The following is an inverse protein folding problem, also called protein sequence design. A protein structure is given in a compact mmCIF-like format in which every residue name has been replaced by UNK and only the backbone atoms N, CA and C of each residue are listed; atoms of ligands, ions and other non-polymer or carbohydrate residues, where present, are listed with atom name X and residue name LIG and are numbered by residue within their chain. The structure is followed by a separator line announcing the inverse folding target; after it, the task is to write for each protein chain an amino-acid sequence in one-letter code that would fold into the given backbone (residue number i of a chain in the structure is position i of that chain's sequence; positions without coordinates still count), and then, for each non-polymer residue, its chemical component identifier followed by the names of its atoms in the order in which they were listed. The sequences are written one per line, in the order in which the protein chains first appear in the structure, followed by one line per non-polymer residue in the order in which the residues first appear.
data_IF_357590527906
#
_entry.id   IF_357590527906
#
_cell.length_a   1.000
_cell.length_b   1.000
_cell.length_c   1.000
_cell.angle_alpha   90.00
_cell.angle_beta   90.00
_cell.angle_gamma   90.00
#
_symmetry.space_group_name_H-M   'P 1'
#
loop_
_entity.id
_entity.type
_entity.pdbx_description
1 polymer ?
#
# COMPACT_ATOMS: atom_id res chain seq x y z
N UNK A 1 -9.65 19.66 -11.36
CA UNK A 1 -8.14 18.92 -10.98
C UNK A 1 -7.70 19.15 -9.58
N UNK A 2 -8.08 20.56 -8.94
CA UNK A 2 -7.61 21.05 -8.09
C UNK A 2 -8.20 19.95 -6.76
N UNK A 3 -9.35 20.00 -6.76
CA UNK A 3 -10.35 19.34 -5.71
C UNK A 3 -10.26 18.24 -5.32
N UNK A 4 -9.88 16.95 -5.82
CA UNK A 4 -9.47 15.93 -5.73
C UNK A 4 -8.42 15.04 -5.08
N UNK A 5 -6.82 16.52 -5.45
CA UNK A 5 -6.34 15.64 -4.71
C UNK A 5 -6.10 16.53 -3.15
N UNK A 6 -6.74 17.36 -3.34
CA UNK A 6 -7.08 17.76 -1.53
C UNK A 6 -7.78 16.74 -0.62
N UNK A 7 -8.70 15.87 -1.08
CA UNK A 7 -9.94 15.03 -0.76
C UNK A 7 -8.65 13.69 -0.40
N UNK A 8 -7.66 13.01 -1.17
CA UNK A 8 -6.92 12.31 -1.25
C UNK A 8 -6.01 12.48 0.16
N UNK A 9 -5.36 13.79 0.10
CA UNK A 9 -4.29 13.99 0.95
C UNK A 9 -5.28 14.10 2.88
N UNK A 10 -6.51 14.50 2.75
CA UNK A 10 -7.37 14.19 3.72
C UNK A 10 -7.41 12.87 4.95
N UNK A 11 -7.92 11.89 3.35
CA UNK A 11 -7.92 11.01 3.97
C UNK A 11 -6.40 10.11 4.09
N UNK A 12 -5.41 10.61 3.65
CA UNK A 12 -4.30 9.93 4.08
C UNK A 12 -3.89 10.58 5.77
N UNK A 13 -4.34 11.91 5.79
CA UNK A 13 -4.42 12.05 7.34
C UNK A 13 -4.84 11.65 8.44
N UNK A 14 -6.07 11.10 8.07
CA UNK A 14 -7.04 10.62 8.76
C UNK A 14 -6.54 8.80 9.18
N UNK A 15 -5.64 7.96 8.18
CA UNK A 15 -4.86 7.22 8.53
C UNK A 15 -3.85 7.47 9.34
N UNK A 16 -3.61 7.85 9.43
CA UNK A 16 -2.35 8.45 10.58
C UNK A 16 -2.43 8.15 11.66
N UNK A 17 -1.78 7.90 12.89
CA UNK A 17 -1.64 7.43 14.17
C UNK A 17 -1.31 9.08 14.77
N UNK A 18 -1.68 9.77 15.19
CA UNK A 18 -1.65 10.80 16.20
C UNK A 18 -0.19 10.63 17.31
N UNK A 19 0.23 9.63 17.54
CA UNK A 19 1.12 9.17 18.01
C UNK A 19 2.65 9.32 17.47
N UNK A 20 2.72 8.44 15.95
CA UNK A 20 3.44 7.70 15.19
C UNK A 20 4.11 9.25 14.40
N UNK A 21 2.89 9.69 14.04
CA UNK A 21 2.69 10.26 12.50
C UNK A 21 3.10 9.66 11.43
N UNK A 22 2.53 7.98 11.65
CA UNK A 22 3.08 7.66 10.67
C UNK A 22 1.57 6.83 10.20
N UNK A 23 1.43 5.92 9.25
CA UNK A 23 0.15 4.72 8.48
C UNK A 23 0.02 4.46 10.08
N UNK A 24 -1.65 3.80 10.50
CA UNK A 24 -1.78 3.03 11.54
C UNK A 24 -0.92 1.19 11.25
N UNK A 25 -0.20 1.29 12.50
CA UNK A 25 0.05 -0.23 12.38
C UNK A 25 -0.53 -1.27 13.52
N UNK A 26 -1.35 -2.03 12.86
CA UNK A 26 -2.08 -2.46 13.87
C UNK A 26 -2.88 -1.80 15.28
N UNK A 27 -3.58 -1.45 14.23
CA UNK A 27 -4.70 -0.22 14.81
C UNK A 27 -5.82 -1.00 15.89
N UNK A 28 -5.82 0.01 16.92
CA UNK A 28 -6.84 -0.64 18.00
C UNK A 28 -7.69 0.51 18.55
N UNK A 29 -8.87 0.39 18.80
CA UNK A 29 -10.06 1.47 19.35
C UNK A 29 -10.33 1.44 20.77
N UNK A 30 -9.86 2.75 21.47
CA UNK A 30 -10.81 2.73 22.39
C UNK A 30 -12.23 2.58 22.48
N UNK A 31 -12.59 2.06 23.05
CA UNK A 31 -14.23 2.30 22.92
C UNK A 31 -15.07 3.53 23.54
N UNK A 32 -14.43 3.72 25.07
CA UNK A 32 -14.69 4.98 25.85
C UNK A 32 -14.67 5.86 24.97
N UNK A 33 -14.03 6.58 24.02
CA UNK A 33 -14.03 7.49 23.37
C UNK A 33 -13.84 7.99 21.57
N UNK A 34 -13.48 6.40 21.22
CA UNK A 34 -13.58 6.35 19.93
C UNK A 34 -11.96 6.42 19.22
N UNK A 35 -10.93 7.10 19.91
CA UNK A 35 -9.95 6.96 19.51
C UNK A 35 -9.00 5.95 19.05
N UNK A 36 -8.19 6.15 17.82
CA UNK A 36 -7.63 5.10 17.23
C UNK A 36 -5.98 5.43 17.25
N UNK A 37 -5.37 4.16 17.67
CA UNK A 37 -3.98 3.73 17.86
C UNK A 37 -3.85 2.62 17.20
N UNK A 38 -1.80 2.59 16.74
CA UNK A 38 -1.06 1.61 16.80
C UNK A 38 -0.91 0.82 18.18
N UNK A 39 -1.23 -0.14 18.01
CA UNK A 39 -1.08 -1.17 19.29
C UNK A 39 0.37 -0.66 20.19
N UNK A 40 1.44 -0.76 19.78
CA UNK A 40 2.49 -0.49 20.25
C UNK A 40 2.49 0.68 20.81
N UNK A 41 1.76 1.78 19.93
CA UNK A 41 2.03 3.01 20.46
C UNK A 41 1.13 3.45 22.06
N UNK A 42 0.31 2.72 22.13
CA UNK A 42 -0.38 2.91 23.29
C UNK A 42 0.54 2.25 24.02
N UNK A 43 0.77 1.15 24.19
CA UNK A 43 1.32 0.15 25.01
C UNK A 43 2.83 0.55 25.69
N UNK A 44 3.38 1.69 24.20
CA UNK A 44 4.46 2.30 24.90
C UNK A 44 4.01 3.94 25.83
N UNK A 45 2.74 4.31 25.63
CA UNK A 45 2.23 5.29 26.58
C UNK A 45 1.87 4.70 27.71
N UNK A 46 1.11 3.81 28.23
CA UNK A 46 0.67 3.10 29.19
C UNK A 46 1.78 2.45 29.72
N UNK A 47 2.71 2.00 29.58
CA UNK A 47 3.94 1.67 29.96
C UNK A 47 3.13 0.62 32.04
N UNK A 48 3.75 1.31 32.90
CA UNK A 48 2.98 0.91 34.26
C UNK A 48 1.90 1.44 35.12
N UNK A 49 1.65 2.85 34.14
CA UNK A 49 0.49 3.68 35.06
C UNK A 49 -0.96 3.81 34.04
N UNK A 50 -2.27 4.28 34.99
CA UNK A 50 -3.21 4.01 34.77
C UNK A 50 -3.18 4.75 33.18
N UNK A 51 -4.28 4.12 32.64
CA UNK A 51 -4.46 3.95 31.09
C UNK A 51 -5.61 4.95 30.38
N UNK A 52 -5.20 6.17 29.88
CA UNK A 52 -5.94 7.09 29.13
C UNK A 52 -5.57 7.54 27.96
N UNK A 53 -6.75 7.89 27.44
CA UNK A 53 -6.20 8.35 26.12
C UNK A 53 -5.54 9.54 25.92
N UNK A 54 -4.68 8.81 25.09
CA UNK A 54 -3.24 10.18 24.73
C UNK A 54 -4.39 11.24 23.77
N UNK A 55 -4.98 11.22 23.37
CA UNK A 55 -5.72 12.62 22.98
C UNK A 55 -6.57 13.09 23.46
N UNK A 56 -7.64 12.61 24.27
CA UNK A 56 -8.44 13.47 24.97
C UNK A 56 -8.42 13.20 26.35
N UNK A 57 -7.76 12.39 27.11
CA UNK A 57 -7.18 12.09 28.63
C UNK A 57 -8.34 11.42 29.27
N UNK A 58 -9.51 11.00 28.62
CA UNK A 58 -10.41 9.70 28.99
C UNK A 58 -10.49 8.78 29.99
N UNK A 59 -10.28 7.90 31.06
CA UNK A 59 -9.71 7.07 31.58
C UNK A 59 -9.96 5.69 30.93
N UNK A 60 -9.10 5.03 30.60
CA UNK A 60 -9.52 3.53 29.83
C UNK A 60 -9.13 2.11 30.53
N UNK A 61 -10.67 1.31 30.06
CA UNK A 61 -9.86 -0.02 30.89
C UNK A 61 -8.83 -0.98 29.92
N UNK A 62 -7.86 -1.03 29.94
CA UNK A 62 -6.68 -1.67 29.08
C UNK A 62 -6.75 -2.73 28.97
N UNK A 63 -8.50 -3.86 29.23
CA UNK A 63 -8.93 -4.99 28.40
C UNK A 63 -9.69 -4.68 27.55
N UNK A 64 -10.42 -3.54 27.81
CA UNK A 64 -11.51 -2.93 26.59
C UNK A 64 -10.75 -2.76 25.17
N UNK A 65 -9.57 -2.87 24.60
CA UNK A 65 -8.87 -2.24 23.83
C UNK A 65 -9.30 -3.42 22.44
N UNK A 66 -10.11 -2.80 21.29
CA UNK A 66 -10.76 -3.49 20.56
C UNK A 66 -9.61 -3.09 18.87
N UNK A 67 -9.41 -4.46 18.35
CA UNK A 67 -8.64 -4.08 17.03
C UNK A 67 -9.58 -3.61 15.91
N UNK A 68 -9.09 -3.10 15.22
CA UNK A 68 -9.82 -1.98 13.95
C UNK A 68 -9.39 -3.01 12.89
N UNK A 69 -9.77 -3.79 12.12
CA UNK A 69 -9.27 -4.33 11.03
C UNK A 69 -9.76 -3.58 9.98
N UNK A 70 -10.79 -2.66 9.96
CA UNK A 70 -11.98 -2.25 9.42
C UNK A 70 -10.34 -0.93 9.13
N UNK A 71 -9.96 -0.18 9.57
CA UNK A 71 -9.37 0.70 9.63
C UNK A 71 -7.95 0.16 9.42
N UNK A 72 -7.15 -0.69 9.34
CA UNK A 72 -6.36 -1.60 8.70
C UNK A 72 -6.43 -1.56 7.57
N UNK A 73 -7.54 -2.16 7.06
CA UNK A 73 -8.13 -2.37 5.70
C UNK A 73 -8.31 -0.82 5.18
N UNK A 74 -8.54 0.48 4.96
CA UNK A 74 -8.67 1.41 5.11
C UNK A 74 -7.24 2.56 4.85
N UNK A 75 -6.18 2.20 5.53
CA UNK A 75 -4.88 2.25 5.87
C UNK A 75 -4.25 1.90 4.21
N UNK A 76 -4.34 0.85 4.15
CA UNK A 76 -3.99 0.05 3.14
C UNK A 76 -4.36 0.84 1.86
N UNK A 77 -6.11 0.83 1.44
CA UNK A 77 -6.42 1.61 0.30
C UNK A 77 -6.15 3.40 0.29
N UNK A 78 -5.76 4.07 1.36
CA UNK A 78 -5.14 5.37 1.23
C UNK A 78 -3.42 4.87 1.04
N UNK A 79 -2.94 4.08 1.30
CA UNK A 79 -1.45 3.97 0.70
C UNK A 79 -1.45 3.62 -0.53
N UNK A 80 -2.48 3.16 -1.12
CA UNK A 80 -2.79 2.68 -2.53
C UNK A 80 -3.15 3.79 -3.24
N UNK A 81 -4.02 4.37 -2.53
CA UNK A 81 -4.29 6.13 -3.40
C UNK A 81 -3.24 7.07 -2.97
N UNK A 82 -2.19 7.10 -2.60
CA UNK A 82 -0.75 7.49 -2.95
C UNK A 82 -0.10 7.26 -4.47
N UNK A 83 -0.18 6.12 -4.84
CA UNK A 83 0.36 5.56 -6.37
C UNK A 83 -0.11 5.82 -7.64
N UNK A 84 -1.48 6.78 -6.86
CA UNK A 84 -2.30 7.10 -8.31
C UNK A 84 -1.98 8.76 -8.58
N UNK A 85 -1.54 9.41 -8.02
CA UNK A 85 -1.05 11.11 -7.96
C UNK A 85 -0.21 10.81 -8.99
N UNK A 86 0.68 10.01 -9.94
CA UNK A 86 1.63 10.11 -11.00
C UNK A 86 1.50 8.97 -11.97
N UNK A 87 0.08 8.19 -11.91
CA UNK A 87 -0.22 7.83 -13.14
C UNK A 87 -0.95 8.85 -14.17
N UNK A 88 0.17 9.19 -15.24
CA UNK A 88 -0.35 9.10 -16.46
C UNK A 88 -1.12 8.59 -17.10
N UNK A 89 -2.14 9.04 -17.77
CA UNK A 89 -2.93 7.75 -18.79
C UNK A 89 -2.03 7.25 -19.64
N UNK A 90 -2.27 5.87 -19.04
CA UNK A 90 -1.46 4.96 -19.69
C UNK A 90 -1.61 3.05 -19.45
N UNK A 91 -2.55 2.44 -19.52
CA UNK A 91 -2.84 1.51 -19.12
C UNK A 91 -2.86 0.60 -17.78
N UNK A 92 -4.16 -0.16 -17.83
CA UNK A 92 -4.30 -1.17 -16.51
C UNK A 92 -2.65 -1.64 -16.37
N UNK A 93 -1.81 -1.67 -15.00
CA UNK A 93 -1.15 -1.73 -14.53
C UNK A 93 -1.96 -3.01 -14.02
N UNK A 94 -1.15 -4.48 -14.66
CA UNK A 94 -1.09 -5.88 -14.41
C UNK A 94 -0.29 -5.58 -13.13
N UNK A 95 -0.91 -6.71 -12.38
CA UNK A 95 -0.65 -7.18 -11.34
C UNK A 95 0.17 -8.64 -11.41
N UNK A 96 1.53 -8.72 -10.56
CA UNK A 96 2.21 -10.17 -10.95
C UNK A 96 1.83 -11.65 -10.17
N UNK A 97 0.40 -12.31 -10.87
CA UNK A 97 -0.10 -13.34 -9.56
C UNK A 97 1.42 -14.04 -9.00
N UNK A 98 2.29 -13.89 -9.30
CA UNK A 98 3.24 -14.67 -8.19
C UNK A 98 3.14 -13.58 -6.64
N UNK A 99 3.37 -12.15 -6.72
CA UNK A 99 3.94 -11.61 -6.10
C UNK A 99 2.87 -10.75 -5.50
N UNK A 100 1.93 -10.31 -6.22
CA UNK A 100 0.66 -9.22 -6.05
C UNK A 100 1.55 -8.33 -6.04
N UNK A 101 2.21 -7.83 -6.76
CA UNK A 101 2.85 -6.27 -6.74
C UNK A 101 2.96 -6.24 -8.32
N UNK A 102 2.61 -4.47 -8.44
CA UNK A 102 2.36 -4.00 -9.78
C UNK A 102 3.67 -3.96 -10.98
N UNK A 103 3.35 -4.72 -11.72
CA UNK A 103 4.23 -5.07 -12.95
C UNK A 103 4.59 -3.93 -13.32
N UNK A 104 5.75 -3.39 -13.37
CA UNK A 104 6.17 -2.27 -13.69
C UNK A 104 7.83 -1.96 -14.36
N UNK A 105 8.10 -3.26 -14.66
CA UNK A 105 9.56 -3.61 -15.63
C UNK A 105 9.42 -4.93 -16.81
N UNK A 106 10.12 -5.09 -18.03
CA UNK A 106 10.17 -6.02 -18.88
C UNK A 106 11.14 -6.21 -18.76
N UNK A 107 11.55 -7.42 -19.33
CA UNK A 107 12.33 -8.35 -19.04
C UNK A 107 12.88 -9.10 -20.37
N UNK A 108 13.88 -8.32 -20.96
CA UNK A 108 13.93 -8.53 -22.57
C UNK A 108 14.25 -9.98 -23.12
N UNK A 109 14.80 -10.83 -22.10
CA UNK A 109 14.56 -12.13 -22.18
C UNK A 109 13.62 -13.12 -22.51
N UNK A 110 12.45 -13.25 -21.23
CA UNK A 110 11.49 -13.54 -21.15
C UNK A 110 10.57 -12.52 -22.49
N UNK A 111 10.73 -11.79 -22.55
CA UNK A 111 9.67 -10.83 -23.74
C UNK A 111 8.65 -10.47 -22.21
N UNK A 112 8.71 -10.63 -21.15
CA UNK A 112 7.54 -10.02 -20.55
C UNK A 112 7.40 -9.30 -19.33
N UNK A 113 6.45 -8.53 -19.07
CA UNK A 113 6.35 -7.94 -17.54
C UNK A 113 6.55 -8.46 -16.24
N UNK A 114 7.43 -7.66 -15.68
CA UNK A 114 7.54 -8.52 -14.27
C UNK A 114 7.42 -7.43 -13.33
N UNK A 115 7.09 -7.72 -11.78
CA UNK A 115 7.59 -6.66 -10.61
C UNK A 115 8.90 -7.07 -9.87
N UNK A 116 9.51 -5.65 -9.61
CA UNK A 116 10.69 -5.86 -8.65
C UNK A 116 11.25 -6.98 -7.82
N UNK A 117 9.88 -7.92 -7.71
CA UNK A 117 10.05 -9.14 -7.02
C UNK A 117 10.55 -10.40 -7.94
N UNK A 118 10.65 -10.41 -9.30
CA UNK A 118 10.75 -10.99 -9.97
C UNK A 118 12.31 -10.90 -10.24
N UNK A 119 12.41 -9.41 -10.65
CA UNK A 119 13.90 -9.27 -10.96
C UNK A 119 15.05 -9.79 -10.54
N UNK A 120 14.90 -9.58 -8.74
CA UNK A 120 15.45 -9.56 -8.11
C UNK A 120 15.86 -11.46 -8.12
N UNK A 121 15.09 -12.21 -8.33
CA UNK A 121 14.32 -13.88 -8.65
C UNK A 121 15.67 -14.73 -9.61
N UNK A 122 16.26 -15.76 -8.91
CA UNK A 122 16.84 -16.76 -9.47
C UNK A 122 16.22 -16.85 -10.96
N UNK A 123 15.37 -16.55 -11.30
CA UNK A 123 14.49 -17.18 -12.68
C UNK A 123 14.60 -15.92 -13.39
N UNK A 124 15.50 -14.48 -13.28
CA UNK A 124 15.84 -13.47 -13.85
C UNK A 124 17.13 -12.88 -13.72
N UNK A 125 17.89 -14.10 -12.99
CA UNK A 125 19.37 -13.91 -12.71
C UNK A 125 19.91 -13.11 -14.22
N UNK A 126 20.70 -12.16 -13.97
CA UNK A 126 21.23 -11.51 -14.90
C UNK A 126 21.03 -11.18 -16.32
N UNK A 127 19.70 -11.39 -16.14
CA UNK A 127 18.59 -11.09 -17.65
C UNK A 127 18.73 -9.27 -17.78
N UNK A 128 18.61 -9.10 -18.79
CA UNK A 128 18.31 -7.63 -19.23
C UNK A 128 16.97 -7.49 -18.99
N UNK A 129 16.84 -6.42 -17.90
CA UNK A 129 15.49 -5.98 -17.32
C UNK A 129 15.68 -4.20 -17.46
N UNK A 130 14.50 -3.52 -18.46
CA UNK A 130 14.70 -2.34 -18.43
C UNK A 130 12.44 -1.69 -17.41
N UNK A 131 12.77 -0.66 -17.34
CA UNK A 131 11.47 -0.20 -17.25
C UNK A 131 10.37 -0.56 -18.16
N UNK A 132 8.91 -0.60 -17.56
CA UNK A 132 7.65 -0.89 -18.88
C UNK A 132 7.67 -0.33 -19.49
N UNK A 133 7.72 1.10 -19.11
CA UNK A 133 7.52 2.47 -20.06
C UNK A 133 8.47 2.48 -21.43
N UNK A 134 10.07 2.37 -21.01
CA UNK A 134 10.86 2.25 -21.84
C UNK A 134 10.84 1.21 -23.07
N UNK A 135 9.93 -0.24 -22.29
CA UNK A 135 9.97 -1.20 -23.32
C UNK A 135 8.39 -0.90 -24.36
N UNK A 136 7.93 0.31 -23.77
CA UNK A 136 6.33 0.48 -24.42
C UNK A 136 6.62 1.75 -25.91
N UNK A 137 7.74 2.40 -25.45
CA UNK A 137 8.34 2.83 -26.88
C UNK A 137 9.12 1.60 -27.93
N UNK A 138 10.03 0.32 -27.59
CA UNK A 138 10.63 -0.35 -28.32
C UNK A 138 9.39 -0.88 -28.70
N UNK A 139 8.79 -1.75 -28.06
CA UNK A 139 7.43 -2.30 -28.56
C UNK A 139 6.05 -1.89 -28.13
N UNK A 140 6.13 -0.94 -29.33
CA UNK A 140 4.39 -0.75 -29.33
C UNK A 140 2.62 -1.52 -28.94
N UNK A 141 2.52 -1.04 -27.88
CA UNK A 141 1.72 -1.30 -27.35
C UNK A 141 0.29 -1.84 -28.07
N UNK A 142 -0.19 -3.02 -28.67
CA UNK A 142 -1.40 -3.01 -29.37
C UNK A 142 -1.88 -3.88 -29.90
N UNK A 143 -1.23 -5.07 -29.94
CA UNK A 143 -1.83 -5.96 -30.27
C UNK A 143 -2.37 -7.03 -29.49
N UNK A 144 -3.86 -7.20 -29.13
CA UNK A 144 -4.23 -8.51 -28.34
C UNK A 144 -4.00 -9.61 -28.57
N UNK A 145 -3.56 -10.45 -29.37
CA UNK A 145 -2.98 -11.57 -30.16
C UNK A 145 -1.34 -12.22 -29.72
N UNK A 146 -1.02 -11.18 -29.10
CA UNK A 146 0.56 -11.41 -28.36
C UNK A 146 0.47 -12.23 -27.27
N UNK A 147 -0.66 -12.02 -26.57
CA UNK A 147 -0.78 -12.21 -25.10
C UNK A 147 -1.43 -13.23 -24.60
N UNK A 148 -2.44 -14.05 -25.84
CA UNK A 148 -3.05 -15.45 -26.02
C UNK A 148 -2.42 -16.36 -26.48
N UNK A 149 -1.36 -16.70 -26.11
CA UNK A 149 -0.79 -18.39 -25.93
C UNK A 149 0.14 -18.37 -26.65
N UNK A 150 0.90 -18.88 -25.60
CA UNK A 150 2.15 -20.14 -25.87
C UNK A 150 1.94 -21.22 -24.35
N UNK A 151 0.93 -21.78 -23.94
CA UNK A 151 0.44 -23.22 -23.59
C UNK A 151 0.52 -24.24 -24.58
N UNK A 152 1.71 -24.44 -25.13
CA UNK A 152 2.08 -25.64 -25.88
C UNK A 152 3.38 -26.16 -25.71
#
# INVERSE_FOLDING_TARGET
MAAAGGHIQRLRDEATCPICRDYFKDPVTIPECGHNFCRSCLAQCWGEAEASCPQCRKRIQRRSLVCNWQLANMVEIAKNLGFQEGKEEGGKGRICEKHQEPLKLFCKVHEAPICLVCDRSKEHENHKVIPLEEASEEYKVGDPWIWRGRNK
#
